data_IF_085038589843
#
_entry.id   IF_085038589843
#
_cell.length_a   1.000
_cell.length_b   1.000
_cell.length_c   1.000
_cell.angle_alpha   90.00
_cell.angle_beta   90.00
_cell.angle_gamma   90.00
#
_symmetry.space_group_name_H-M   'P 1'
#
loop_
_entity.id
_entity.type
_entity.pdbx_description
1 polymer ?
#
# COMPACT_ATOMS: atom_id res chain seq x y z
N UNK A 1 29.46 -23.71 -0.28
CA UNK A 1 29.04 -22.77 -1.52
C UNK A 1 27.45 -22.62 -1.42
N UNK A 2 26.14 -23.48 -0.71
CA UNK A 2 25.24 -23.96 -0.66
C UNK A 2 24.36 -22.40 -0.10
N UNK A 3 24.91 -21.87 0.88
CA UNK A 3 24.34 -20.94 1.99
C UNK A 3 23.91 -19.90 0.89
N UNK A 4 24.55 -18.93 0.00
CA UNK A 4 24.45 -18.19 -0.71
C UNK A 4 22.91 -17.95 -1.32
N UNK A 5 22.75 -18.98 -1.68
CA UNK A 5 21.38 -19.42 -2.78
C UNK A 5 20.12 -19.19 -2.01
N UNK A 6 19.78 -19.67 -0.71
CA UNK A 6 18.73 -19.41 -0.13
C UNK A 6 18.44 -17.83 0.05
N UNK A 7 18.99 -17.05 0.31
CA UNK A 7 18.73 -15.75 0.06
C UNK A 7 18.72 -14.86 -1.01
N UNK A 8 19.51 -15.32 -2.17
CA UNK A 8 18.85 -14.75 -3.41
C UNK A 8 17.52 -15.42 -3.88
N UNK A 9 17.24 -15.83 -3.12
CA UNK A 9 15.71 -16.64 -3.79
C UNK A 9 14.55 -15.62 -3.09
N UNK A 10 14.82 -15.58 -1.85
CA UNK A 10 14.06 -14.56 -1.00
C UNK A 10 13.91 -13.56 -1.14
N UNK A 11 15.04 -12.90 -1.94
CA UNK A 11 14.87 -11.30 -2.42
C UNK A 11 14.55 -11.17 -4.06
N UNK A 12 14.70 -12.07 -4.62
CA UNK A 12 13.63 -12.48 -5.78
C UNK A 12 12.33 -12.99 -5.87
N UNK A 13 11.91 -13.75 -5.38
CA UNK A 13 10.20 -13.70 -4.82
C UNK A 13 9.37 -12.87 -4.78
N UNK A 14 10.00 -11.52 -4.10
CA UNK A 14 9.46 -10.05 -4.10
C UNK A 14 9.28 -9.11 -5.19
N UNK A 15 10.42 -9.33 -6.28
CA UNK A 15 10.39 -8.42 -7.27
C UNK A 15 9.52 -8.73 -8.98
N UNK A 16 9.72 -10.16 -8.87
CA UNK A 16 8.55 -10.44 -10.01
C UNK A 16 7.26 -10.72 -10.43
N UNK A 17 6.36 -9.86 -10.51
CA UNK A 17 5.35 -10.36 -10.99
C UNK A 17 4.65 -9.44 -11.17
N UNK A 18 4.28 -8.93 -12.48
CA UNK A 18 3.54 -8.11 -13.62
C UNK A 18 2.30 -8.18 -13.01
N UNK A 19 1.11 -7.33 -13.22
CA UNK A 19 -0.07 -7.90 -13.46
C UNK A 19 -0.72 -6.20 -13.64
N UNK A 20 -1.68 -6.24 -14.18
CA UNK A 20 -3.03 -5.36 -14.76
C UNK A 20 -4.10 -5.49 -13.62
N UNK A 21 -3.98 -4.19 -13.08
CA UNK A 21 -5.39 -4.19 -12.53
C UNK A 21 -5.95 -3.41 -13.26
N UNK A 22 -7.44 -3.43 -13.60
CA UNK A 22 -8.21 -2.68 -14.56
C UNK A 22 -9.00 -1.95 -13.65
N UNK A 23 -8.84 -0.66 -13.60
CA UNK A 23 -8.84 0.52 -13.15
C UNK A 23 -10.02 1.19 -14.11
N UNK A 24 -11.36 0.18 -13.79
CA UNK A 24 -12.56 0.93 -14.54
C UNK A 24 -12.90 2.07 -13.57
N UNK A 25 -12.83 3.25 -14.26
CA UNK A 25 -12.62 4.79 -14.09
C UNK A 25 -13.51 4.97 -13.46
N UNK A 26 -14.59 4.94 -13.47
CA UNK A 26 -15.78 5.54 -13.22
C UNK A 26 -17.21 4.08 -13.51
N UNK A 27 -17.87 3.69 -12.46
CA UNK A 27 -19.19 2.71 -12.29
C UNK A 27 -20.44 3.10 -13.71
N UNK A 28 -20.10 1.93 -14.24
CA UNK A 28 -21.65 2.09 -14.98
C UNK A 28 -22.53 2.76 -15.00
N UNK A 29 -22.88 3.53 -13.83
CA UNK A 29 -24.34 3.47 -12.90
C UNK A 29 -24.03 4.78 -12.38
N UNK A 30 -24.22 5.83 -13.22
CA UNK A 30 -23.92 7.23 -12.76
C UNK A 30 -24.97 7.53 -10.94
N UNK A 31 -25.96 7.44 -11.21
CA UNK A 31 -26.65 7.62 -10.20
C UNK A 31 -26.47 6.84 -8.66
N UNK A 32 -26.02 5.67 -9.27
CA UNK A 32 -25.37 4.69 -7.71
C UNK A 32 -24.09 5.09 -7.56
N UNK A 33 -22.94 6.08 -8.32
CA UNK A 33 -21.85 6.50 -7.96
C UNK A 33 -22.30 7.86 -7.41
N UNK A 34 -23.10 8.76 -7.55
CA UNK A 34 -23.42 9.83 -6.84
C UNK A 34 -24.00 9.54 -5.75
N UNK A 35 -24.84 8.40 -5.85
CA UNK A 35 -25.28 8.27 -4.30
C UNK A 35 -24.53 8.02 -3.43
N UNK A 36 -23.49 7.25 -3.81
CA UNK A 36 -22.06 6.37 -2.93
C UNK A 36 -20.91 7.22 -3.13
N UNK A 37 -20.98 8.88 -3.67
CA UNK A 37 -19.61 9.35 -3.08
C UNK A 37 -19.83 11.38 -3.37
N UNK A 38 -21.16 11.21 -2.16
CA UNK A 38 -21.50 12.94 -1.82
C UNK A 38 -20.06 13.84 -1.15
N UNK A 39 -19.95 14.94 -2.10
CA UNK A 39 -19.28 15.59 -1.82
C UNK A 39 -19.18 16.21 -0.53
N UNK A 40 -18.14 15.66 0.45
CA UNK A 40 -18.27 15.93 1.70
C UNK A 40 -16.85 15.77 2.52
N UNK A 41 -15.95 16.46 3.22
CA UNK A 41 -14.78 15.50 4.21
C UNK A 41 -14.18 15.08 2.74
N UNK A 42 -14.12 14.92 1.83
CA UNK A 42 -13.29 14.43 1.15
C UNK A 42 -11.44 14.99 1.17
N UNK A 43 -11.10 16.10 1.15
CA UNK A 43 -9.60 16.30 1.19
C UNK A 43 -9.41 16.10 2.42
N UNK A 44 -10.49 15.62 3.52
CA UNK A 44 -9.85 15.33 4.81
C UNK A 44 -9.42 14.14 4.91
N UNK A 45 -10.69 13.12 4.38
CA UNK A 45 -10.50 11.80 4.14
C UNK A 45 -8.91 11.44 3.42
N UNK A 46 -9.27 12.12 2.24
CA UNK A 46 -7.55 11.73 1.19
C UNK A 46 -6.64 12.10 1.96
N UNK A 47 -6.46 13.12 2.60
CA UNK A 47 -5.18 13.93 3.69
C UNK A 47 -4.94 12.89 4.61
N UNK A 48 -5.59 12.27 5.24
CA UNK A 48 -5.59 11.55 6.42
C UNK A 48 -5.18 9.72 5.75
N UNK A 49 -5.51 9.19 4.45
CA UNK A 49 -5.58 8.06 3.78
C UNK A 49 -3.60 8.20 3.30
N UNK A 50 -3.60 9.59 3.20
CA UNK A 50 -1.98 10.06 2.08
C UNK A 50 -0.97 9.90 3.45
N UNK A 51 -1.03 10.81 4.80
CA UNK A 51 -0.63 10.25 6.08
C UNK A 51 -0.65 9.11 6.35
N UNK A 52 -1.70 7.86 6.14
CA UNK A 52 -1.48 6.76 6.33
C UNK A 52 -0.44 5.80 5.71
N UNK A 53 -0.50 6.42 4.69
CA UNK A 53 0.56 5.61 3.36
C UNK A 53 2.24 5.83 3.95
N UNK A 54 2.25 7.39 4.81
CA UNK A 54 3.81 7.51 5.03
C UNK A 54 4.61 6.39 6.35
N UNK A 55 3.87 5.72 6.80
CA UNK A 55 4.19 5.02 8.24
C UNK A 55 4.19 3.30 7.00
N UNK A 56 3.24 3.17 6.47
CA UNK A 56 3.85 1.99 5.45
C UNK A 56 4.78 2.25 4.35
N UNK A 57 5.10 3.54 3.87
CA UNK A 57 6.62 4.13 2.77
C UNK A 57 7.42 3.86 4.09
N UNK A 58 7.66 3.93 5.45
CA UNK A 58 8.87 3.59 6.23
C UNK A 58 9.36 2.40 6.74
N UNK A 59 8.03 1.66 6.39
CA UNK A 59 8.04 -0.28 6.19
C UNK A 59 8.96 -0.48 4.66
N UNK A 60 8.44 0.07 3.89
CA UNK A 60 9.38 -0.43 2.59
C UNK A 60 10.73 0.49 2.79
N UNK A 61 11.19 1.18 3.15
CA UNK A 61 12.20 2.12 3.23
C UNK A 61 13.44 1.17 4.55
N UNK A 62 12.37 0.76 5.77
CA UNK A 62 13.32 0.11 6.24
C UNK A 62 13.92 -1.39 5.65
N UNK A 63 12.54 -1.99 5.13
CA UNK A 63 12.52 -3.53 4.26
C UNK A 63 13.96 -3.32 3.20
N UNK A 64 14.47 -1.88 2.37
CA UNK A 64 14.98 -1.42 1.61
C UNK A 64 16.26 -1.41 1.59
N UNK A 65 16.59 -1.06 2.76
CA UNK A 65 17.80 -0.49 4.00
C UNK A 65 18.26 -2.16 4.07
N UNK A 66 17.47 -2.53 4.58
CA UNK A 66 17.71 -4.12 5.41
C UNK A 66 18.69 -5.15 4.32
N UNK A 67 18.11 -4.75 3.27
CA UNK A 67 18.61 -5.48 1.50
C UNK A 67 20.09 -4.96 1.84
N UNK A 68 20.14 -3.67 1.70
CA UNK A 68 21.57 -2.66 1.49
C UNK A 68 22.60 -3.30 2.14
N UNK A 69 21.98 -3.35 4.06
CA UNK A 69 22.64 -4.24 4.98
C UNK A 69 23.14 -5.15 5.30
N UNK A 70 22.45 -6.08 4.83
CA UNK A 70 22.45 -7.66 5.05
C UNK A 70 23.89 -8.21 4.75
N UNK A 71 24.59 -7.33 3.83
CA UNK A 71 25.91 -8.32 3.00
C UNK A 71 26.74 -8.18 4.14
N UNK A 72 26.79 -7.48 5.03
CA UNK A 72 28.08 -7.43 5.68
C UNK A 72 27.98 -8.46 7.64
N UNK A 73 26.11 -8.64 7.84
CA UNK A 73 25.95 -9.59 8.69
C UNK A 73 26.17 -10.72 9.08
N UNK A 74 26.31 -11.29 9.96
CA UNK A 74 26.56 -12.94 9.71
C UNK A 74 24.69 -13.27 10.05
N UNK A 75 24.53 -14.80 9.40
CA UNK A 75 23.39 -14.91 9.70
C UNK A 75 22.40 -14.98 10.66
N UNK A 76 22.64 -15.41 11.75
CA UNK A 76 22.00 -15.00 13.35
C UNK A 76 21.52 -13.51 13.49
N UNK A 77 22.94 -12.57 13.03
CA UNK A 77 23.00 -10.76 13.35
C UNK A 77 21.46 -10.94 11.93
N UNK A 78 21.30 -11.19 11.22
CA UNK A 78 20.37 -10.75 9.76
C UNK A 78 19.02 -11.36 10.42
N UNK A 79 19.09 -12.35 10.98
CA UNK A 79 18.08 -12.84 11.41
C UNK A 79 16.86 -11.93 12.07
N UNK A 80 18.51 -11.72 13.86
CA UNK A 80 17.78 -10.94 15.05
C UNK A 80 17.49 -9.91 14.25
N UNK A 81 17.80 -8.70 12.96
CA UNK A 81 17.45 -7.64 12.10
C UNK A 81 16.29 -8.09 11.81
N UNK A 82 16.06 -8.69 11.13
CA UNK A 82 14.37 -8.63 10.58
C UNK A 82 13.31 -9.04 11.56
N UNK A 83 13.81 -9.74 12.54
CA UNK A 83 12.69 -10.18 13.85
C UNK A 83 12.06 -9.14 14.30
N UNK A 84 13.41 -7.63 14.44
CA UNK A 84 12.72 -6.54 15.38
C UNK A 84 12.75 -5.60 14.63
N UNK A 85 12.77 -5.89 12.91
CA UNK A 85 11.94 -4.68 12.01
C UNK A 85 10.38 -5.08 11.81
N UNK A 86 10.01 -6.33 12.36
CA UNK A 86 8.93 -7.07 12.47
C UNK A 86 8.06 -6.14 13.07
N UNK A 87 8.22 -5.84 14.14
CA UNK A 87 7.63 -4.99 15.48
C UNK A 87 7.38 -3.72 15.46
N UNK A 88 8.45 -3.21 14.94
CA UNK A 88 8.13 -1.70 14.02
C UNK A 88 7.36 -1.10 13.35
N UNK A 89 7.45 -2.31 12.31
CA UNK A 89 6.67 -2.59 11.44
C UNK A 89 5.22 -2.94 11.95
N UNK A 90 4.48 -3.65 12.85
CA UNK A 90 3.67 -3.76 13.02
C UNK A 90 2.88 -2.38 13.77
N UNK A 91 4.13 -1.81 14.61
CA UNK A 91 3.69 -0.34 14.99
C UNK A 91 3.22 0.69 14.20
N UNK A 92 3.88 1.00 12.98
CA UNK A 92 3.49 1.48 12.22
C UNK A 92 2.10 1.42 11.09
N UNK A 93 1.76 0.26 10.88
CA UNK A 93 0.85 -0.43 10.65
C UNK A 93 -0.52 -0.37 11.59
N UNK A 94 -0.06 -0.04 13.13
CA UNK A 94 -1.58 0.18 14.15
C UNK A 94 -1.80 1.50 13.82
N UNK A 95 -0.68 2.53 13.94
CA UNK A 95 -0.51 4.09 13.43
C UNK A 95 -1.47 4.14 12.04
N UNK A 96 -0.94 3.78 10.79
CA UNK A 96 -1.25 4.06 10.06
C UNK A 96 -2.85 3.69 10.01
N UNK A 97 -3.28 2.69 9.96
CA UNK A 97 -4.46 2.19 10.78
C UNK A 97 -5.91 3.01 11.05
N UNK A 98 -5.42 3.71 12.16
CA UNK A 98 -5.92 4.49 13.25
C UNK A 98 -6.51 6.05 12.66
N UNK A 99 -5.18 5.98 11.73
CA UNK A 99 -5.79 7.00 11.01
C UNK A 99 -7.03 7.64 10.02
N UNK A 100 -7.41 6.63 9.64
CA UNK A 100 -9.06 5.97 9.08
C UNK A 100 -9.98 5.40 9.67
N UNK A 101 -9.87 4.98 10.97
CA UNK A 101 -10.85 4.96 12.45
C UNK A 101 -12.16 5.52 12.10
N UNK A 102 -11.89 6.74 12.12
CA UNK A 102 -12.71 8.19 12.25
C UNK A 102 -13.62 7.78 11.22
N UNK A 103 -13.24 7.54 9.71
CA UNK A 103 -13.98 7.49 8.65
C UNK A 103 -15.14 6.22 8.53
N UNK A 104 -14.86 5.43 9.58
CA UNK A 104 -16.10 3.77 10.00
C UNK A 104 -17.21 3.98 10.18
N UNK A 105 -17.75 5.33 9.67
CA UNK A 105 -18.85 5.52 10.16
C UNK A 105 -19.85 6.78 8.59
N UNK A 106 -18.22 6.82 7.89
CA UNK A 106 -18.86 8.15 6.62
C UNK A 106 -20.34 8.29 6.10
N UNK A 107 -20.56 8.50 5.36
CA UNK A 107 -21.64 9.00 4.90
C UNK A 107 -21.29 8.70 3.43
N UNK A 108 -19.94 8.60 3.10
CA UNK A 108 -19.55 8.38 1.89
C UNK A 108 -19.10 6.99 1.60
N UNK A 109 -19.83 5.97 0.55
CA UNK A 109 -19.89 4.86 0.89
C UNK A 109 -18.49 4.19 -0.06
N UNK A 110 -18.14 4.89 -0.66
CA UNK A 110 -16.50 4.79 -1.20
C UNK A 110 -15.41 4.92 -0.20
N UNK A 111 -15.49 6.44 0.41
CA UNK A 111 -14.90 6.25 1.67
C UNK A 111 -14.73 5.02 2.60
N UNK A 112 -16.00 4.40 2.70
CA UNK A 112 -16.01 3.12 3.69
C UNK A 112 -15.54 1.87 2.96
N UNK A 113 -15.75 1.78 1.67
CA UNK A 113 -15.17 0.69 1.13
C UNK A 113 -13.38 0.40 1.23
N UNK A 114 -12.73 2.26 0.98
CA UNK A 114 -11.31 2.53 1.04
C UNK A 114 -10.90 1.94 2.36
N UNK A 115 -11.72 2.31 3.42
CA UNK A 115 -11.22 2.22 4.91
C UNK A 115 -11.21 0.69 5.40
N UNK A 116 -12.83 0.05 4.49
CA UNK A 116 -11.94 -1.18 5.24
C UNK A 116 -11.13 -2.26 4.19
N UNK A 117 -10.94 -1.80 3.24
CA UNK A 117 -9.87 -2.18 2.39
C UNK A 117 -8.27 -2.15 3.10
N UNK A 118 -8.28 -0.63 3.39
CA UNK A 118 -6.99 -0.81 4.15
C UNK A 118 -6.68 -0.95 5.85
N UNK A 119 -7.87 -1.27 6.25
CA UNK A 119 -7.78 -1.54 7.19
C UNK A 119 -7.68 -3.55 7.80
N UNK A 120 -8.25 -4.03 6.45
CA UNK A 120 -7.81 -5.18 6.52
C UNK A 120 -6.48 -5.81 5.80
N UNK A 121 -5.84 -4.70 4.67
CA UNK A 121 -4.36 -4.63 4.52
C UNK A 121 -3.85 -4.20 5.40
N UNK A 122 -3.63 -3.86 6.45
CA UNK A 122 -3.25 -3.49 7.95
C UNK A 122 -3.14 -4.32 8.56
N UNK A 123 -4.02 -5.08 8.94
CA UNK A 123 -4.42 -6.09 10.27
C UNK A 123 -3.77 -7.30 9.51
N UNK A 124 -4.51 -8.06 8.07
CA UNK A 124 -3.03 -9.03 7.64
C UNK A 124 -1.95 -8.96 7.61
N UNK A 125 -1.55 -7.50 7.43
CA UNK A 125 0.19 -7.84 7.56
C UNK A 125 0.63 -7.59 8.62
N UNK A 126 0.00 -7.26 9.67
CA UNK A 126 0.30 -7.31 11.24
C UNK A 126 0.44 -8.86 11.56
N UNK A 127 -0.64 -9.78 11.32
CA UNK A 127 -0.58 -11.04 11.44
C UNK A 127 0.53 -11.91 10.57
N UNK A 128 0.94 -11.65 9.71
CA UNK A 128 1.78 -11.81 8.98
C UNK A 128 2.76 -11.39 9.41
N UNK A 129 3.36 -10.80 9.87
CA UNK A 129 4.33 -10.33 10.51
C UNK A 129 4.56 -10.91 12.10
N UNK A 130 3.65 -11.11 12.75
CA UNK A 130 3.75 -12.16 13.54
C UNK A 130 3.90 -13.76 13.62
N UNK A 131 3.10 -14.31 12.26
CA UNK A 131 3.41 -15.59 11.74
C UNK A 131 4.91 -15.42 11.39
N UNK A 132 5.89 -14.46 10.60
CA UNK A 132 7.57 -14.63 10.34
C UNK A 132 8.10 -14.42 11.34
N UNK A 133 7.69 -13.85 12.90
CA UNK A 133 8.05 -13.43 13.91
C UNK A 133 8.74 -15.19 14.72
N UNK A 134 7.48 -15.51 14.37
CA UNK A 134 7.63 -17.34 15.41
C UNK A 134 8.42 -18.27 14.23
N UNK A 135 8.27 -18.10 13.34
CA UNK A 135 9.12 -18.94 12.14
C UNK A 135 10.43 -18.71 12.36
N UNK A 136 10.65 -17.27 12.59
CA UNK A 136 12.21 -16.84 12.29
C UNK A 136 12.52 -17.56 13.78
N UNK A 137 11.65 -17.04 14.74
CA UNK A 137 12.35 -17.51 16.04
C UNK A 137 12.83 -19.01 16.18
N UNK A 138 12.08 -20.05 15.48
CA UNK A 138 12.17 -21.74 15.62
C UNK A 138 13.13 -21.73 14.86
N UNK A 139 13.71 -21.27 13.58
CA UNK A 139 14.79 -21.36 12.85
C UNK A 139 16.00 -20.98 13.53
N UNK A 140 15.79 -19.71 14.84
CA UNK A 140 16.87 -19.17 15.28
C UNK A 140 17.58 -20.38 16.58
N UNK A 141 16.43 -20.87 16.59
CA UNK A 141 16.87 -22.34 17.99
C UNK A 141 17.17 -23.25 17.19
N UNK A 142 17.06 -23.55 16.38
CA UNK A 142 17.90 -24.65 14.63
C UNK A 142 19.01 -24.12 14.97
N UNK A 143 19.55 -22.68 14.26
CA UNK A 143 20.60 -22.86 14.19
C UNK A 143 21.65 -22.62 15.26
N UNK A 144 20.88 -21.96 16.58
CA UNK A 144 21.45 -22.31 17.93
C UNK A 144 22.02 -23.65 18.17
N UNK A 145 21.56 -24.34 18.07
CA UNK A 145 21.56 -26.19 18.42
C UNK A 145 22.03 -27.05 17.55
N UNK A 146 22.62 -26.39 16.46
CA UNK A 146 23.42 -26.63 15.31
C UNK A 146 22.35 -27.94 14.22
N UNK A 147 20.58 -27.90 14.78
CA UNK A 147 19.70 -29.28 14.51
C UNK A 147 19.41 -28.51 13.13
N UNK A 148 19.97 -28.21 11.77
CA UNK A 148 20.04 -27.95 11.09
C UNK A 148 19.74 -29.37 9.59
N UNK A 149 18.87 -29.51 10.10
CA UNK A 149 18.14 -31.05 8.67
C UNK A 149 18.36 -30.29 7.35
N UNK A 150 17.91 -31.35 6.58
CA UNK A 150 17.46 -30.58 5.22
C UNK A 150 16.08 -30.44 4.84
N UNK A 151 15.55 -31.40 5.92
CA UNK A 151 14.33 -31.13 5.92
C UNK A 151 13.29 -29.57 6.48
N UNK A 152 14.30 -29.44 7.64
CA UNK A 152 13.87 -28.30 8.11
C UNK A 152 14.56 -26.93 7.32
N UNK A 153 15.04 -27.28 6.45
CA UNK A 153 15.75 -26.33 5.53
C UNK A 153 14.74 -25.74 5.23
N UNK A 154 14.09 -27.27 4.17
CA UNK A 154 13.31 -27.15 3.02
C UNK A 154 11.44 -26.44 3.66
N UNK A 155 11.16 -26.86 4.65
CA UNK A 155 10.40 -26.52 5.68
C UNK A 155 9.76 -24.85 6.09
N UNK A 156 11.47 -24.82 6.40
CA UNK A 156 11.48 -23.04 6.49
C UNK A 156 11.31 -22.24 5.27
N UNK A 157 11.90 -23.21 4.13
CA UNK A 157 11.70 -21.91 2.61
C UNK A 157 10.09 -21.88 2.25
N UNK A 158 9.18 -23.24 2.49
CA UNK A 158 8.23 -23.42 2.09
C UNK A 158 7.41 -22.28 2.70
N UNK A 159 7.75 -22.28 4.23
CA UNK A 159 6.58 -21.22 5.18
C UNK A 159 6.97 -19.81 4.28
N UNK A 160 8.41 -19.09 4.08
CA UNK A 160 8.62 -17.88 3.77
C UNK A 160 7.53 -18.00 2.47
N UNK A 161 8.01 -18.83 1.25
CA UNK A 161 7.26 -18.52 0.45
C UNK A 161 5.65 -18.13 0.42
N UNK A 162 5.09 -19.43 0.56
CA UNK A 162 3.64 -18.39 1.74
C UNK A 162 3.40 -17.59 2.02
N UNK A 163 4.40 -16.51 3.54
CA UNK A 163 4.22 -15.77 3.69
C UNK A 163 4.01 -15.06 2.72
N UNK A 164 5.20 -14.86 1.70
CA UNK A 164 5.28 -13.91 0.58
C UNK A 164 3.80 -13.60 -0.33
N UNK A 165 3.31 -14.97 -0.62
CA UNK A 165 2.39 -14.80 -1.20
C UNK A 165 0.89 -14.16 -0.80
N UNK A 166 0.69 -14.38 0.69
CA UNK A 166 0.18 -13.99 1.85
C UNK A 166 -0.21 -11.98 1.62
N UNK A 167 1.53 -11.92 1.74
CA UNK A 167 1.91 -10.71 1.74
C UNK A 167 1.38 -9.54 0.61
N UNK A 168 1.57 -10.51 -0.66
CA UNK A 168 1.01 -9.87 -1.99
C UNK A 168 -0.74 -9.80 -2.46
N UNK A 169 -1.07 -10.65 -1.98
CA UNK A 169 -2.40 -11.28 -1.48
C UNK A 169 -2.82 -9.68 -0.82
N UNK A 170 -2.40 -9.23 0.22
CA UNK A 170 -2.84 -8.65 1.04
C UNK A 170 -2.21 -6.82 0.67
N UNK A 171 -1.02 -6.88 -0.13
CA UNK A 171 -1.13 -5.64 -0.80
C UNK A 171 -1.85 -5.30 -1.69
N UNK A 172 -2.88 -5.95 -3.21
CA UNK A 172 -3.50 -6.11 -3.44
C UNK A 172 -4.33 -5.05 -2.35
N UNK A 173 -5.40 -5.38 -1.69
CA UNK A 173 -6.27 -4.27 -0.77
C UNK A 173 -5.45 -2.92 -1.12
N UNK A 174 -4.49 -2.91 -0.32
CA UNK A 174 -4.11 -1.31 -0.73
C UNK A 174 -4.06 -0.60 -1.74
N UNK A 175 -3.94 -1.72 -3.02
CA UNK A 175 -3.83 -0.94 -4.27
C UNK A 175 -5.90 -0.81 -4.86
N UNK A 176 -6.06 -1.64 -4.45
CA UNK A 176 -7.64 -1.43 -4.58
C UNK A 176 -8.15 -0.27 -3.79
N UNK A 177 -8.03 0.19 -2.07
CA UNK A 177 -7.96 0.70 -1.54
C UNK A 177 -7.65 2.53 -2.08
N UNK A 178 -6.47 2.36 -2.67
CA UNK A 178 -6.02 3.68 -3.21
C UNK A 178 -7.06 3.92 -4.83
N UNK A 179 -7.17 3.05 -5.57
CA UNK A 179 -8.60 3.32 -6.63
C UNK A 179 -9.56 3.87 -6.38
N UNK A 180 -10.45 3.53 -4.96
CA UNK A 180 -11.21 3.87 -4.27
C UNK A 180 -11.10 4.79 -4.11
N UNK A 181 -9.96 5.84 -3.67
CA UNK A 181 -9.45 7.13 -2.71
C UNK A 181 -9.65 7.91 -4.06
N UNK A 182 -8.81 7.35 -5.43
CA UNK A 182 -9.05 7.95 -6.39
C UNK A 182 -10.51 8.80 -7.20
N UNK A 183 -11.53 7.57 -6.99
CA UNK A 183 -12.98 7.64 -6.89
C UNK A 183 -13.70 8.68 -6.17
N UNK A 184 -13.33 8.53 -4.98
CA UNK A 184 -13.44 9.79 -3.75
C UNK A 184 -13.39 11.20 -4.52
N UNK A 185 -12.25 10.99 -4.89
CA UNK A 185 -11.77 12.50 -5.09
C UNK A 185 -12.73 13.20 -6.20
N UNK A 186 -13.47 12.38 -7.68
CA UNK A 186 -14.11 13.01 -8.35
C UNK A 186 -15.56 13.37 -7.83
N UNK A 187 -15.87 14.87 -8.33
CA UNK A 187 -17.00 15.31 -7.38
C UNK A 187 -18.22 14.69 -7.72
N UNK A 188 -19.28 14.67 -6.93
CA UNK A 188 -20.91 13.96 -7.44
C UNK A 188 -21.52 14.64 -8.42
N UNK A 189 -20.75 16.17 -8.74
CA UNK A 189 -21.40 17.16 -9.69
C UNK A 189 -20.85 16.68 -10.88
N UNK A 190 -21.89 16.78 -11.83
CA UNK A 190 -21.40 16.39 -13.74
C UNK A 190 -21.32 18.32 -13.87
N UNK A 191 -20.84 18.21 -15.23
CA UNK A 191 -20.75 18.66 -16.36
C UNK A 191 -22.46 19.17 -16.61
N UNK A 192 -22.50 20.32 -17.48
CA UNK A 192 -24.04 20.51 -18.68
C UNK A 192 -23.92 19.31 -19.65
N UNK A 193 -22.69 18.29 -19.94
CA UNK A 193 -22.68 16.77 -20.52
C UNK A 193 -23.04 15.94 -20.03
N UNK A 194 -23.35 15.86 -18.12
CA UNK A 194 -23.56 15.24 -17.64
C UNK A 194 -22.09 14.23 -17.35
N UNK A 195 -20.48 14.74 -17.72
CA UNK A 195 -19.67 14.08 -16.90
C UNK A 195 -19.22 14.77 -15.94
N UNK A 196 -18.29 13.67 -15.34
CA UNK A 196 -17.52 13.86 -14.08
C UNK A 196 -15.97 14.14 -14.13
N UNK A 197 -16.17 15.59 -14.55
CA UNK A 197 -14.84 16.35 -14.92
C UNK A 197 -14.56 17.38 -13.82
N UNK A 198 -15.09 17.94 -12.50
CA UNK A 198 -14.91 18.24 -11.15
C UNK A 198 -14.08 17.58 -10.14
N UNK A 199 -13.45 18.17 -9.07
CA UNK A 199 -12.81 17.21 -7.79
C UNK A 199 -13.70 17.69 -6.88
N UNK A 200 -14.13 17.14 -6.15
CA UNK A 200 -14.84 16.84 -4.70
C UNK A 200 -13.85 17.84 -4.00
N UNK A 201 -13.13 18.78 -4.11
CA UNK A 201 -12.24 19.42 -3.22
C UNK A 201 -11.80 20.77 -4.52
N UNK A 202 -11.79 21.52 -3.10
CA UNK A 202 -11.08 22.53 -4.14
C UNK A 202 -9.38 23.09 -4.57
N UNK A 203 -9.20 24.28 -5.00
CA UNK A 203 -7.80 24.31 -5.59
C UNK A 203 -6.71 24.44 -4.40
N UNK A 204 -6.88 25.43 -3.57
CA UNK A 204 -6.37 24.84 -2.41
C UNK A 204 -5.86 23.68 -1.67
N UNK A 205 -7.05 22.71 -1.85
CA UNK A 205 -7.06 21.46 -0.49
C UNK A 205 -6.24 20.73 -2.14
N UNK A 206 -6.25 20.56 -3.46
CA UNK A 206 -5.87 19.48 -4.42
C UNK A 206 -4.03 20.39 -4.07
N UNK A 207 -3.66 21.45 -4.14
CA UNK A 207 -2.41 21.80 -3.97
C UNK A 207 -1.36 21.29 -2.72
N UNK A 208 -2.58 20.96 -1.70
CA UNK A 208 -1.84 20.25 -0.15
C UNK A 208 -1.83 19.18 -0.31
N UNK A 209 -2.76 18.23 -1.16
CA UNK A 209 -2.53 16.76 -1.72
C UNK A 209 -1.21 16.73 -2.68
N UNK A 210 -1.36 17.39 -3.27
CA UNK A 210 -0.25 17.08 -4.43
C UNK A 210 1.22 17.19 -3.56
N UNK A 211 1.16 18.28 -2.36
CA UNK A 211 2.44 18.66 -1.85
C UNK A 211 2.78 16.49 -0.85
N UNK A 212 1.39 16.48 -0.35
CA UNK A 212 1.82 15.64 0.45
C UNK A 212 2.10 14.38 -0.03
N UNK A 213 1.93 14.49 -1.71
CA UNK A 213 2.62 13.04 -2.72
C UNK A 213 3.64 13.49 -3.29
N UNK A 214 4.30 14.25 -2.79
CA UNK A 214 5.91 14.41 -3.06
C UNK A 214 6.61 13.60 -1.91
N UNK A 215 6.35 13.41 -0.46
CA UNK A 215 7.17 12.60 0.34
C UNK A 215 7.29 11.34 0.25
N UNK A 216 6.18 10.55 -1.37
CA UNK A 216 6.42 9.60 -2.07
C UNK A 216 7.19 9.14 -3.56
N UNK A 217 8.37 10.22 -3.27
CA UNK A 217 8.38 10.42 -4.61
C UNK A 217 8.96 8.95 -5.60
N UNK A 218 8.70 9.15 -7.13
CA UNK A 218 8.32 7.65 -7.63
C UNK A 218 7.71 7.88 -8.93
N UNK A 219 8.24 7.45 -10.12
CA UNK A 219 7.28 7.49 -11.53
C UNK A 219 5.85 7.70 -11.86
N UNK A 220 5.16 8.12 -12.75
CA UNK A 220 4.23 8.44 -12.73
C UNK A 220 3.88 7.09 -13.17
N UNK A 221 2.27 6.31 -12.76
CA UNK A 221 1.47 5.50 -13.25
C UNK A 221 1.38 5.15 -14.60
N UNK A 222 1.12 4.57 -15.10
CA UNK A 222 0.64 4.31 -16.59
C UNK A 222 -0.52 2.98 -17.02
N UNK A 223 -1.17 2.44 -15.47
CA UNK A 223 -1.98 1.15 -15.69
C UNK A 223 -1.34 -0.36 -15.25
N UNK A 224 -1.12 -0.91 -15.58
CA UNK A 224 -0.33 -2.52 -15.13
C UNK A 224 0.51 -1.93 -13.89
N UNK A 225 1.23 -2.98 -12.91
CA UNK A 225 1.87 -2.68 -11.88
C UNK A 225 2.89 -2.94 -13.00
N UNK A 226 4.41 -2.00 -13.23
CA UNK A 226 5.15 -2.12 -13.84
C UNK A 226 6.45 -2.95 -13.48
N UNK A 227 7.08 -4.02 -13.83
CA UNK A 227 8.75 -4.83 -12.84
C UNK A 227 9.27 -3.33 -12.01
N UNK A 228 8.95 -3.96 -11.18
CA UNK A 228 9.92 -3.09 -10.31
C UNK A 228 9.21 -2.04 -9.57
N UNK A 229 8.37 -1.76 -9.08
CA UNK A 229 7.08 -0.73 -9.32
C UNK A 229 6.60 -1.82 -7.86
N UNK A 230 6.62 -0.93 -6.58
CA UNK A 230 5.93 -1.38 -5.29
C UNK A 230 4.18 -1.19 -5.66
N UNK A 231 3.81 -1.55 -4.48
CA UNK A 231 2.10 -1.73 -4.65
C UNK A 231 1.91 -0.06 -3.93
N UNK A 232 2.54 0.19 -2.85
CA UNK A 232 2.63 1.64 -2.34
C UNK A 232 3.16 2.92 -4.18
N UNK A 233 3.91 2.53 -4.76
CA UNK A 233 4.48 3.14 -5.52
C UNK A 233 2.93 3.48 -6.31
N UNK A 234 2.58 2.48 -6.65
CA UNK A 234 1.28 2.22 -7.30
C UNK A 234 -0.22 2.81 -7.30
N UNK A 235 -0.14 2.63 -5.51
CA UNK A 235 -1.15 3.24 -5.02
C UNK A 235 -0.99 4.97 -5.02
N UNK A 236 0.07 5.18 -4.54
CA UNK A 236 -0.07 6.99 -4.93
C UNK A 236 0.06 7.83 -5.97
N UNK A 237 0.43 6.74 -7.08
CA UNK A 237 0.24 7.13 -8.43
C UNK A 237 -1.24 7.21 -9.25
N UNK A 238 -1.95 5.85 -8.83
CA UNK A 238 -2.93 6.09 -8.63
C UNK A 238 -4.00 7.35 -8.84
N UNK A 239 -3.48 7.87 -7.15
CA UNK A 239 -4.01 9.15 -6.87
C UNK A 239 -3.63 10.30 -7.18
N UNK A 240 -2.09 10.40 -7.58
CA UNK A 240 -2.11 11.48 -7.92
C UNK A 240 -1.73 11.89 -9.36
N UNK A 241 -2.54 10.43 -10.17
CA UNK A 241 -3.40 10.83 -11.63
C UNK A 241 -4.33 11.77 -12.11
N UNK A 242 -5.62 11.31 -11.11
CA UNK A 242 -6.99 12.49 -10.73
C UNK A 242 -6.21 13.71 -10.09
N UNK A 243 -5.16 13.31 -9.21
CA UNK A 243 -5.09 15.12 -8.80
C UNK A 243 -4.06 16.36 -9.85
N UNK A 244 -3.70 15.33 -10.77
CA UNK A 244 -3.02 15.94 -11.91
C UNK A 244 -3.37 16.01 -13.15
N UNK A 245 -4.53 15.33 -13.50
CA UNK A 245 -5.40 15.68 -14.58
C UNK A 245 -6.00 17.30 -15.17
N UNK A 246 -5.44 17.37 -16.25
CA UNK A 246 -5.76 18.68 -16.52
C UNK A 246 -7.51 18.93 -16.96
N UNK A 247 -8.18 18.15 -17.17
CA UNK A 247 -9.74 17.99 -17.50
C UNK A 247 -10.11 18.85 -15.58
N UNK A 248 -9.52 18.21 -14.70
CA UNK A 248 -9.81 18.21 -13.42
C UNK A 248 -9.21 20.07 -13.31
N UNK A 249 -8.51 20.27 -13.42
CA UNK A 249 -7.52 21.97 -13.53
C UNK A 249 -8.37 23.00 -14.61
N UNK A 250 -8.53 22.35 -15.11
CA UNK A 250 -9.29 23.58 -15.93
C UNK A 250 -10.47 24.23 -15.62
N UNK A 251 -11.29 23.44 -15.14
CA UNK A 251 -12.53 24.06 -14.83
C UNK A 251 -12.53 24.77 -12.94
N UNK A 252 -11.43 24.87 -12.34
CA UNK A 252 -11.21 25.55 -11.08
C UNK A 252 -10.78 26.86 -10.80
N UNK A 253 -10.25 26.95 -12.26
CA UNK A 253 -10.01 28.51 -12.80
C UNK A 253 -11.49 30.02 -12.78
N UNK A 254 -12.55 28.94 -13.20
CA UNK A 254 -12.85 29.99 -14.02
C UNK A 254 -14.34 30.28 -12.82
N UNK A 255 -13.56 30.55 -11.48
CA UNK A 255 -15.01 30.90 -10.52
C UNK A 255 -13.65 31.81 -9.34
N UNK A 256 -13.03 32.40 -10.44
CA UNK A 256 -12.99 34.05 -9.29
C UNK A 256 -13.26 35.02 -10.62
#
# INVERSE_FOLDING_TARGET
MRKKTIFSVISAIIFMSSFTVHADLIPDDMHQFISNNPDGQKYDFVKHYLNSLTYVKENEDRQSEQIQSIISLNEMQRLMLVKNNLALDNTNLRVARNFLKQYQLADNGLMLKAVELFTEFCDEMIELNMREKTILQEWMKKINLDDITVEAQQMFLESQQILAAKRKESQQKLLQASLFVQKILISENTNSQGEFVYLGVNQEERQKLLRLLQLFEGQKFKGPIREGQSFLQASISAIREVLTNGRFSALESSNI
#
